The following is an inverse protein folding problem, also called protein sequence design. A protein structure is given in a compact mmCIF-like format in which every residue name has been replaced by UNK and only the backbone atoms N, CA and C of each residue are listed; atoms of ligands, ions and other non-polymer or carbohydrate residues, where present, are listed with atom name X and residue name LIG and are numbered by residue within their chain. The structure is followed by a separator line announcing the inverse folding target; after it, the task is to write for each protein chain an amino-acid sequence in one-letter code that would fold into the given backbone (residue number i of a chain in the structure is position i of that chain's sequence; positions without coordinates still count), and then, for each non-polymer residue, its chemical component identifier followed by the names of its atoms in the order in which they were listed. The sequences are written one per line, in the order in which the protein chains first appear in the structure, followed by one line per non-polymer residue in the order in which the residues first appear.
data_IF_341241633564
#
_entry.id   IF_341241633564
#
_cell.length_a   1.000
_cell.length_b   1.000
_cell.length_c   1.000
_cell.angle_alpha   90.00
_cell.angle_beta   90.00
_cell.angle_gamma   90.00
#
_symmetry.space_group_name_H-M   'P 1'
#
loop_
_entity.id
_entity.type
_entity.pdbx_description
1 polymer ?
#
# COMPACT_ATOMS: atom_id res chain seq x y z
N UNK A 1 16.92 79.43 25.95
CA UNK A 1 18.51 78.29 25.78
C UNK A 1 18.24 77.82 27.18
N UNK A 2 17.44 76.38 27.26
CA UNK A 2 17.81 75.41 28.43
C UNK A 2 18.38 74.02 28.37
N UNK A 3 19.75 73.86 28.70
CA UNK A 3 20.18 73.20 28.51
C UNK A 3 20.12 72.14 29.31
N UNK A 4 19.39 70.68 29.34
CA UNK A 4 19.00 69.49 29.76
C UNK A 4 19.87 68.48 29.96
N UNK A 5 20.84 68.07 30.89
CA UNK A 5 21.96 67.07 30.55
C UNK A 5 21.23 65.83 31.29
N UNK A 6 20.99 64.79 30.79
CA UNK A 6 20.60 63.36 30.83
C UNK A 6 21.73 62.30 31.45
N UNK A 7 21.86 62.24 32.76
CA UNK A 7 22.88 61.83 33.72
C UNK A 7 22.39 60.00 33.34
N UNK A 8 23.57 59.67 32.39
CA UNK A 8 23.35 58.04 32.53
C UNK A 8 23.94 57.08 33.50
N UNK A 9 23.06 56.23 34.31
CA UNK A 9 23.75 55.81 35.13
C UNK A 9 23.74 53.89 35.03
N UNK A 10 24.71 53.41 34.64
CA UNK A 10 25.33 52.40 34.61
C UNK A 10 25.73 51.99 35.91
N UNK A 11 24.14 50.76 35.98
CA UNK A 11 24.26 49.61 36.85
C UNK A 11 24.95 48.31 36.53
N UNK A 12 26.34 48.41 37.63
CA UNK A 12 27.12 47.03 37.23
C UNK A 12 26.66 45.76 38.11
N UNK A 13 26.06 44.98 37.47
CA UNK A 13 25.27 43.43 38.47
C UNK A 13 26.85 42.90 38.06
N UNK A 14 27.41 42.36 38.98
CA UNK A 14 28.37 40.88 39.06
C UNK A 14 27.29 39.67 39.50
N UNK A 15 27.81 38.89 38.42
CA UNK A 15 26.64 37.43 38.43
C UNK A 15 27.79 37.07 39.12
N UNK A 16 27.38 36.53 40.60
CA UNK A 16 27.90 35.28 40.97
C UNK A 16 27.82 33.81 40.42
N UNK A 17 28.24 33.01 40.02
CA UNK A 17 27.64 31.70 39.77
C UNK A 17 27.76 30.69 40.66
N UNK A 18 26.61 30.40 41.40
CA UNK A 18 26.33 29.00 42.06
C UNK A 18 26.09 28.12 41.53
N UNK A 19 26.80 26.97 41.30
CA UNK A 19 27.04 26.01 40.73
C UNK A 19 26.14 24.97 41.63
N UNK A 20 24.91 24.41 41.11
CA UNK A 20 24.06 23.87 41.84
C UNK A 20 23.79 22.61 40.71
N UNK A 21 24.53 21.19 41.16
CA UNK A 21 24.66 20.20 40.59
C UNK A 21 23.31 19.71 40.68
N UNK A 22 22.43 19.42 40.06
CA UNK A 22 21.05 18.55 40.66
C UNK A 22 21.33 17.39 39.63
N UNK A 23 20.93 16.61 40.10
CA UNK A 23 20.85 15.20 39.51
C UNK A 23 19.15 15.13 39.26
N UNK A 24 18.55 15.34 37.95
CA UNK A 24 17.36 14.83 37.38
C UNK A 24 17.12 14.80 36.63
N UNK A 25 17.51 12.99 36.00
CA UNK A 25 17.00 12.59 34.90
C UNK A 25 15.73 13.42 34.30
N UNK A 26 15.27 14.57 33.90
CA UNK A 26 14.49 14.94 32.70
C UNK A 26 14.24 14.11 31.61
N UNK A 27 13.75 12.69 31.32
CA UNK A 27 12.92 12.17 30.42
C UNK A 27 12.54 13.40 29.60
N UNK A 28 13.25 13.63 28.27
CA UNK A 28 12.73 14.42 27.24
C UNK A 28 12.14 13.18 26.67
N UNK A 29 10.81 13.00 26.61
CA UNK A 29 10.08 12.13 25.91
C UNK A 29 10.89 12.23 24.62
N UNK A 30 11.78 10.95 24.42
CA UNK A 30 12.11 10.51 23.25
C UNK A 30 11.01 11.12 21.91
N UNK A 31 11.53 11.87 20.75
CA UNK A 31 10.43 11.89 19.77
C UNK A 31 10.50 10.83 19.23
N UNK A 32 9.12 9.90 19.22
CA UNK A 32 8.93 8.77 18.30
C UNK A 32 8.44 8.86 17.37
N UNK A 33 10.10 8.91 16.14
CA UNK A 33 10.35 8.82 15.17
C UNK A 33 9.35 7.74 14.68
N UNK A 34 8.19 7.75 14.22
CA UNK A 34 7.19 6.78 13.47
C UNK A 34 8.59 5.58 13.01
N UNK A 35 8.70 4.91 13.31
CA UNK A 35 9.81 3.73 12.25
C UNK A 35 8.59 2.99 11.49
N UNK A 36 8.44 3.54 9.91
CA UNK A 36 8.18 2.90 9.58
C UNK A 36 7.60 1.22 9.59
N UNK A 37 6.58 0.58 9.06
CA UNK A 37 6.36 -0.65 9.27
C UNK A 37 5.86 -1.22 8.34
N UNK A 38 6.77 -1.97 7.73
CA UNK A 38 6.14 -2.97 6.43
C UNK A 38 5.55 -3.97 7.40
N UNK A 39 4.41 -4.12 6.57
CA UNK A 39 2.82 -4.94 6.65
C UNK A 39 2.89 -6.10 5.33
N UNK A 40 3.16 -7.23 5.43
CA UNK A 40 2.34 -8.49 4.40
C UNK A 40 1.37 -9.76 5.11
N UNK A 41 0.88 -9.68 4.33
CA UNK A 41 -0.54 -10.56 4.40
C UNK A 41 -0.68 -11.73 2.98
N UNK A 42 -1.01 -12.97 3.45
CA UNK A 42 -1.00 -13.99 2.51
C UNK A 42 -2.13 -14.98 3.27
N UNK A 43 -1.77 -16.01 2.51
CA UNK A 43 -2.80 -17.39 2.82
C UNK A 43 -2.61 -18.06 4.49
N UNK A 44 -3.46 -18.88 4.99
CA UNK A 44 -4.17 -19.10 6.12
C UNK A 44 -3.80 -18.01 7.02
N UNK A 45 -4.29 -16.87 7.02
CA UNK A 45 -4.38 -16.13 7.94
C UNK A 45 -2.93 -14.89 8.16
N UNK A 46 -1.46 -15.91 7.43
CA UNK A 46 -0.63 -14.93 7.78
C UNK A 46 -0.46 -13.56 7.30
N UNK A 47 0.19 -13.00 8.54
CA UNK A 47 0.44 -11.41 8.89
C UNK A 47 2.21 -11.28 9.39
N UNK A 48 2.84 -10.84 7.98
CA UNK A 48 4.43 -10.54 9.04
C UNK A 48 4.84 -8.87 8.84
N UNK A 49 5.65 -8.96 9.77
CA UNK A 49 6.10 -6.99 9.90
C UNK A 49 7.09 -6.58 9.61
N UNK A 50 7.85 -5.86 9.06
CA UNK A 50 9.52 -5.65 9.34
C UNK A 50 9.53 -4.04 9.74
N UNK A 51 10.01 -3.66 10.28
CA UNK A 51 10.76 -2.43 10.34
C UNK A 51 11.84 -1.79 9.49
N UNK A 52 12.98 -2.91 8.96
CA UNK A 52 14.18 -2.64 8.71
C UNK A 52 14.15 -3.25 7.42
N UNK A 53 13.33 -4.44 6.50
CA UNK A 53 13.13 -4.79 5.38
C UNK A 53 14.29 -6.46 5.45
N UNK A 54 14.70 -6.60 6.33
CA UNK A 54 15.67 -7.55 7.06
C UNK A 54 14.90 -9.06 7.45
N UNK A 55 14.45 -8.34 8.74
CA UNK A 55 13.56 -9.29 9.65
C UNK A 55 12.75 -8.96 9.78
N UNK A 56 11.90 -10.56 9.63
CA UNK A 56 10.03 -10.12 9.29
C UNK A 56 9.65 -11.01 10.45
N UNK A 57 8.90 -10.40 11.25
CA UNK A 57 8.38 -10.93 12.56
C UNK A 57 6.46 -11.82 12.37
N UNK A 58 6.49 -12.73 12.37
CA UNK A 58 4.99 -13.33 12.44
C UNK A 58 4.26 -12.68 13.62
N UNK A 59 2.90 -12.23 13.48
CA UNK A 59 1.87 -11.53 14.11
C UNK A 59 0.61 -12.40 13.89
N UNK A 60 -0.08 -12.77 14.88
CA UNK A 60 -1.27 -12.96 15.48
C UNK A 60 -2.61 -12.52 14.76
N UNK A 61 -3.35 -13.12 13.45
CA UNK A 61 -4.25 -12.06 12.84
C UNK A 61 -5.77 -13.09 13.53
N UNK A 62 -5.80 -14.07 14.03
CA UNK A 62 -6.72 -14.49 14.93
C UNK A 62 -8.00 -15.03 13.64
N UNK A 63 -7.40 -15.41 12.31
CA UNK A 63 -7.75 -16.16 11.53
C UNK A 63 -7.56 -17.23 10.98
N UNK A 64 -7.79 -18.07 10.60
CA UNK A 64 -7.22 -19.20 9.29
C UNK A 64 -7.70 -18.74 8.02
N UNK A 65 -8.23 -17.59 7.84
CA UNK A 65 -8.98 -17.72 6.07
C UNK A 65 -7.76 -16.51 5.31
N UNK A 66 -7.70 -16.84 4.00
CA UNK A 66 -6.49 -15.75 3.30
C UNK A 66 -6.71 -14.65 3.44
N UNK A 67 -5.69 -14.01 3.20
CA UNK A 67 -5.47 -12.55 3.37
C UNK A 67 -5.21 -11.88 2.20
N UNK A 68 -5.85 -11.24 1.40
CA UNK A 68 -5.94 -11.07 -0.13
C UNK A 68 -5.42 -9.36 -0.27
N UNK A 69 -5.58 -8.96 0.60
CA UNK A 69 -5.22 -7.33 0.23
C UNK A 69 -5.08 -6.70 1.51
N UNK A 70 -3.99 -5.59 1.58
CA UNK A 70 -3.91 -4.85 2.61
C UNK A 70 -3.57 -3.22 2.71
N UNK A 71 -3.91 -2.58 2.78
CA UNK A 71 -3.32 -0.55 2.52
C UNK A 71 -3.18 -0.21 4.06
N UNK A 72 -2.85 0.59 3.97
CA UNK A 72 -2.37 1.82 5.09
C UNK A 72 -3.02 3.32 4.87
N UNK A 73 -4.26 3.34 6.03
CA UNK A 73 -4.94 5.03 5.56
C UNK A 73 -5.05 5.06 6.60
N UNK A 74 -5.48 6.76 7.21
CA UNK A 74 -5.84 7.28 8.48
C UNK A 74 -5.79 6.62 9.60
N UNK A 75 -4.20 6.49 9.84
CA UNK A 75 -3.53 6.13 11.32
C UNK A 75 -3.80 4.37 11.07
N UNK A 76 -4.47 3.81 10.46
CA UNK A 76 -4.93 2.42 10.11
C UNK A 76 -4.30 0.98 9.40
N UNK A 77 -3.78 0.01 9.23
CA UNK A 77 -3.34 -1.37 8.73
C UNK A 77 -5.06 -1.42 8.85
N UNK A 78 -6.02 -2.25 7.33
CA UNK A 78 -6.90 -2.49 7.37
C UNK A 78 -6.29 -3.68 6.04
N UNK A 79 -7.17 -5.11 6.54
CA UNK A 79 -6.69 -5.76 5.28
C UNK A 79 -7.75 -6.97 5.42
N UNK A 80 -8.08 -7.29 4.02
CA UNK A 80 -9.32 -8.32 3.67
C UNK A 80 -8.76 -9.50 2.96
N UNK A 81 -9.95 -10.52 2.85
CA UNK A 81 -9.89 -12.10 2.51
C UNK A 81 -11.32 -12.40 2.71
N UNK A 82 -10.75 -13.74 2.85
CA UNK A 82 -12.04 -15.07 1.69
C UNK A 82 -13.03 -14.64 3.33
N UNK A 83 -14.28 -15.02 2.52
CA UNK A 83 -15.54 -14.85 3.29
C UNK A 83 -15.86 -13.58 4.10
N UNK A 84 -15.25 -12.50 3.69
CA UNK A 84 -15.50 -10.94 4.08
C UNK A 84 -14.78 -10.87 5.26
N UNK A 85 -13.86 -11.42 5.04
CA UNK A 85 -12.95 -10.72 6.20
C UNK A 85 -12.29 -9.88 6.03
N UNK A 86 -12.15 -9.56 6.98
CA UNK A 86 -11.44 -7.83 7.53
C UNK A 86 -11.18 -7.71 8.80
N UNK A 87 -9.83 -7.20 8.96
CA UNK A 87 -9.27 -7.22 9.88
C UNK A 87 -8.68 -5.56 10.29
N UNK A 88 -8.32 -4.74 11.31
CA UNK A 88 -7.83 -3.44 11.16
C UNK A 88 -6.76 -2.97 12.49
N UNK A 89 -5.90 -2.59 12.06
CA UNK A 89 -4.71 -2.72 13.45
C UNK A 89 -4.41 -0.75 13.23
N UNK A 90 -4.20 -0.56 14.14
CA UNK A 90 -3.56 0.53 14.68
C UNK A 90 -1.97 0.89 14.39
N UNK A 91 -1.48 -0.12 15.03
CA UNK A 91 -0.17 -0.52 14.98
C UNK A 91 0.76 -1.38 13.99
N UNK A 92 -0.17 -2.41 13.43
CA UNK A 92 0.20 -3.37 12.12
C UNK A 92 0.42 -4.77 12.99
N UNK A 93 0.37 -4.57 14.57
CA UNK A 93 1.17 -5.92 15.42
C UNK A 93 0.28 -6.51 15.72
N UNK A 94 -1.27 -5.75 16.43
CA UNK A 94 -2.32 -6.23 17.04
C UNK A 94 -3.85 -6.00 16.58
N UNK A 95 -4.37 -7.21 15.99
CA UNK A 95 -5.53 -7.35 14.84
C UNK A 95 -6.80 -7.42 15.49
N UNK A 96 -7.92 -6.55 15.03
CA UNK A 96 -8.96 -6.65 15.43
C UNK A 96 -10.07 -6.86 14.50
N UNK A 97 -10.55 -8.33 14.51
CA UNK A 97 -11.90 -8.56 13.61
C UNK A 97 -12.80 -7.50 13.42
N UNK A 98 -13.35 -7.28 11.97
CA UNK A 98 -14.54 -6.10 11.28
C UNK A 98 -15.85 -6.83 10.89
N UNK A 99 -16.75 -6.56 10.88
CA UNK A 99 -17.90 -6.70 10.52
C UNK A 99 -18.09 -6.44 9.10
N UNK A 100 -17.96 -7.66 7.83
CA UNK A 100 -18.29 -6.67 6.66
C UNK A 100 -19.85 -6.48 5.98
N UNK A 101 -20.54 -7.03 6.60
CA UNK A 101 -21.61 -7.91 5.95
C UNK A 101 -21.87 -8.61 5.09
N UNK A 102 -20.86 -9.18 4.82
CA UNK A 102 -20.78 -10.03 3.38
C UNK A 102 -20.00 -11.33 3.40
N UNK A 103 -20.40 -12.15 2.70
CA UNK A 103 -19.80 -13.52 2.70
C UNK A 103 -19.02 -13.87 1.35
N UNK A 104 -18.64 -13.15 0.66
CA UNK A 104 -18.22 -12.52 -0.61
C UNK A 104 -16.52 -12.47 -0.32
N UNK A 105 -15.32 -12.90 -0.78
CA UNK A 105 -14.28 -12.76 -1.10
C UNK A 105 -14.12 -11.47 -1.43
N UNK A 106 -13.14 -10.61 -0.36
CA UNK A 106 -12.14 -9.95 -0.88
C UNK A 106 -11.15 -9.52 -0.70
N UNK A 107 -10.41 -8.88 -2.50
CA UNK A 107 -9.50 -8.87 -2.64
C UNK A 107 -8.68 -7.54 -2.76
N UNK A 108 -9.11 -6.84 -2.85
CA UNK A 108 -8.42 -5.11 -3.08
C UNK A 108 -9.03 -4.37 -2.04
N UNK A 109 -8.31 -3.63 -1.53
CA UNK A 109 -8.64 -2.40 -0.63
C UNK A 109 -7.56 -1.20 -0.36
N UNK A 110 -7.93 -0.34 -0.72
CA UNK A 110 -7.17 1.50 -0.37
C UNK A 110 -7.92 2.04 0.21
N UNK A 111 -7.15 3.28 0.51
CA UNK A 111 -7.43 4.36 1.54
C UNK A 111 -7.24 5.75 0.53
N UNK A 112 -8.34 7.03 0.28
CA UNK A 112 -8.43 7.75 -0.37
C UNK A 112 -9.20 8.59 -0.02
N UNK A 113 -9.48 9.95 -0.24
CA UNK A 113 -10.74 10.93 -0.72
C UNK A 113 -11.07 10.69 0.98
N UNK A 114 -10.45 10.56 2.19
CA UNK A 114 -11.34 10.05 3.22
C UNK A 114 -12.21 8.41 3.70
N UNK A 115 -11.95 8.07 2.62
CA UNK A 115 -12.96 6.55 2.85
C UNK A 115 -11.99 5.14 2.45
N UNK A 116 -11.96 4.26 3.19
CA UNK A 116 -12.01 3.05 2.56
C UNK A 116 -12.40 2.26 1.64
N UNK A 117 -12.43 1.60 0.29
CA UNK A 117 -12.70 1.01 -0.14
C UNK A 117 -12.48 -0.79 -0.09
N UNK A 118 -12.76 -1.54 -0.73
CA UNK A 118 -12.60 -2.79 -0.51
C UNK A 118 -13.76 -3.33 -1.80
N UNK A 119 -13.13 -4.30 -2.56
CA UNK A 119 -13.56 -4.88 -3.48
C UNK A 119 -13.42 -6.28 -3.52
N UNK A 120 -14.64 -7.12 -4.35
CA UNK A 120 -13.87 -8.31 -4.11
C UNK A 120 -15.44 -9.24 -5.52
N UNK A 121 -15.49 -10.22 -5.10
CA UNK A 121 -16.31 -11.72 -5.50
C UNK A 121 -17.68 -10.80 -6.30
N UNK A 122 -18.07 -10.67 -7.50
CA UNK A 122 -19.65 -10.38 -7.97
C UNK A 122 -20.00 -9.33 -7.99
N UNK A 123 -18.52 -8.27 -7.89
CA UNK A 123 -19.02 -7.23 -8.24
C UNK A 123 -18.86 -6.34 -6.49
N UNK A 124 -18.53 -6.80 -5.51
CA UNK A 124 -19.00 -6.70 -4.13
C UNK A 124 -18.04 -5.54 -4.27
N UNK A 125 -18.72 -4.22 -3.95
CA UNK A 125 -17.83 -2.94 -3.36
C UNK A 125 -18.12 -2.21 -1.56
N UNK A 126 -17.52 -2.48 -0.94
CA UNK A 126 -17.93 -2.24 0.74
C UNK A 126 -16.89 -0.58 0.61
N UNK A 127 -17.46 0.15 1.37
CA UNK A 127 -16.98 1.40 1.90
C UNK A 127 -17.26 1.75 3.27
N UNK A 128 -15.97 2.05 4.15
CA UNK A 128 -15.97 3.10 5.44
C UNK A 128 -15.33 4.07 5.81
N UNK A 129 -15.27 4.87 6.26
CA UNK A 129 -15.07 6.31 6.83
C UNK A 129 -13.80 6.12 8.29
N UNK A 130 -14.08 4.83 8.47
CA UNK A 130 -13.26 5.17 10.16
C UNK A 130 -12.87 3.10 10.26
N UNK A 131 -12.72 2.84 9.14
CA UNK A 131 -12.65 1.04 9.01
C UNK A 131 -13.10 0.12 9.96
N UNK A 132 -14.20 0.12 10.52
CA UNK A 132 -14.78 -0.12 11.28
C UNK A 132 -15.88 -0.51 10.93
N UNK A 133 -17.27 0.70 10.45
CA UNK A 133 -18.16 0.49 9.84
C UNK A 133 -18.02 0.12 8.45
N UNK A 134 -18.73 -0.65 7.95
CA UNK A 134 -18.52 -1.13 6.48
C UNK A 134 -19.81 -0.99 5.56
N UNK A 135 -20.34 0.11 4.67
CA UNK A 135 -21.47 -0.17 3.88
C UNK A 135 -21.36 -0.49 2.27
N UNK A 136 -22.11 -1.83 2.20
CA UNK A 136 -22.10 -2.56 0.50
C UNK A 136 -22.79 -1.04 -0.52
N UNK A 137 -21.80 -1.00 -1.60
CA UNK A 137 -21.96 -0.14 -2.79
C UNK A 137 -22.81 -0.55 -4.04
N UNK A 138 -23.16 -0.70 -4.75
CA UNK A 138 -23.66 -1.02 -6.02
C UNK A 138 -22.80 -0.71 -6.69
N UNK A 139 -22.27 -1.72 -7.51
CA UNK A 139 -21.21 -1.86 -8.50
C UNK A 139 -21.95 -1.91 -9.74
N UNK A 140 -23.09 -2.45 -10.22
CA UNK A 140 -23.63 -3.05 -11.40
C UNK A 140 -23.20 -3.93 -12.35
N UNK A 141 -22.37 -4.29 -11.54
CA UNK A 141 -21.66 -5.91 -12.28
C UNK A 141 -21.32 -6.83 -11.75
N UNK A 142 -21.57 -8.23 -12.10
CA UNK A 142 -21.02 -9.40 -11.55
C UNK A 142 -19.88 -10.21 -11.54
N UNK A 143 -19.03 -9.35 -12.09
CA UNK A 143 -17.84 -9.48 -12.53
C UNK A 143 -16.72 -9.20 -11.32
N UNK A 144 -15.66 -10.45 -10.68
CA UNK A 144 -15.08 -10.06 -9.56
C UNK A 144 -14.18 -8.81 -9.96
N UNK A 145 -14.02 -7.89 -8.81
CA UNK A 145 -13.00 -7.32 -8.62
C UNK A 145 -11.97 -7.65 -8.11
N UNK A 146 -10.52 -7.27 -8.58
CA UNK A 146 -9.60 -7.61 -7.87
C UNK A 146 -8.74 -6.50 -7.50
N UNK A 147 -8.39 -5.40 -7.85
CA UNK A 147 -7.43 -4.12 -7.35
C UNK A 147 -8.69 -3.08 -7.16
N UNK A 148 -8.34 -1.90 -6.55
CA UNK A 148 -8.92 -0.60 -6.20
C UNK A 148 -7.48 0.14 -5.78
N UNK A 149 -7.82 1.55 -6.55
CA UNK A 149 -6.60 2.58 -6.25
C UNK A 149 -8.04 4.20 -5.97
N UNK A 150 -7.02 5.18 -5.49
CA UNK A 150 -7.61 6.62 -5.67
C UNK A 150 -6.20 7.26 -6.17
N UNK A 151 -6.64 8.14 -6.53
CA UNK A 151 -5.88 9.54 -7.29
C UNK A 151 -6.67 10.30 -7.87
N UNK A 152 -6.13 11.11 -8.32
CA UNK A 152 -6.48 12.40 -8.77
C UNK A 152 -7.91 12.79 -8.43
N UNK A 153 -8.42 12.71 -7.65
CA UNK A 153 -10.19 12.56 -6.70
C UNK A 153 -10.31 11.43 -7.30
N UNK A 154 -10.43 10.78 -7.88
CA UNK A 154 -10.93 9.42 -8.67
C UNK A 154 -10.45 7.95 -7.90
N UNK A 155 -11.91 7.36 -7.35
CA UNK A 155 -11.42 6.13 -7.18
C UNK A 155 -11.34 5.02 -8.50
N UNK A 156 -10.89 4.19 -9.12
CA UNK A 156 -10.48 3.31 -10.15
C UNK A 156 -10.35 1.55 -9.41
N UNK A 157 -11.57 1.06 -9.74
CA UNK A 157 -11.23 -0.90 -9.55
C UNK A 157 -11.18 -1.37 -11.22
N UNK A 158 -10.46 -2.47 -11.06
CA UNK A 158 -10.39 -2.93 -12.01
C UNK A 158 -10.97 -5.13 -11.73
N UNK A 159 -11.14 -5.67 -12.62
CA UNK A 159 -11.32 -7.11 -12.43
C UNK A 159 -11.38 -7.57 -13.89
N UNK A 160 -12.07 -8.89 -13.47
CA UNK A 160 -12.65 -10.16 -14.28
C UNK A 160 -12.93 -9.61 -16.03
N UNK A 161 -12.62 -9.75 -16.73
CA UNK A 161 -13.05 -9.82 -18.25
C UNK A 161 -12.93 -8.22 -18.52
N UNK A 162 -11.73 -7.36 -17.78
CA UNK A 162 -11.14 -6.86 -17.95
C UNK A 162 -11.97 -5.32 -17.94
N UNK A 163 -12.91 -5.44 -16.55
CA UNK A 163 -14.05 -4.42 -16.32
C UNK A 163 -13.46 -3.21 -15.33
N UNK A 164 -13.77 -2.43 -15.86
CA UNK A 164 -13.08 -1.09 -14.89
C UNK A 164 -14.59 -0.25 -14.33
N UNK A 165 -13.95 -0.13 -13.34
CA UNK A 165 -15.53 1.26 -12.69
C UNK A 165 -14.49 2.23 -11.97
N UNK A 166 -14.93 3.34 -12.09
CA UNK A 166 -14.75 4.62 -11.40
C UNK A 166 -15.63 5.48 -10.58
N UNK A 167 -15.74 5.61 -9.82
CA UNK A 167 -15.99 6.99 -8.82
C UNK A 167 -15.43 7.72 -8.54
N UNK A 168 -16.14 9.36 -8.24
CA UNK A 168 -15.82 10.23 -7.49
C UNK A 168 -15.54 10.46 -5.94
N UNK A 169 -16.82 9.37 -5.53
CA UNK A 169 -17.21 9.48 -4.43
C UNK A 169 -17.44 8.03 -3.52
N UNK A 170 -16.68 7.25 -4.10
CA UNK A 170 -16.85 5.48 -3.86
C UNK A 170 -18.53 4.88 -3.64
N UNK A 171 -18.87 5.62 -4.28
CA UNK A 171 -20.77 5.12 -3.94
C UNK A 171 -21.10 4.87 -4.79
N UNK A 172 -21.19 5.83 -6.16
CA UNK A 172 -22.01 5.42 -7.32
C UNK A 172 -20.24 5.01 -7.90
N UNK A 173 -21.01 4.20 -9.25
CA UNK A 173 -19.71 3.41 -9.94
C UNK A 173 -20.09 3.37 -11.55
N UNK A 174 -19.62 3.95 -12.30
CA UNK A 174 -19.54 4.17 -13.88
C UNK A 174 -18.60 3.30 -14.65
N UNK A 175 -19.00 2.29 -15.72
CA UNK A 175 -18.11 1.08 -16.51
C UNK A 175 -17.25 2.02 -17.47
N UNK A 176 -16.32 1.60 -17.56
CA UNK A 176 -15.43 2.09 -18.30
C UNK A 176 -14.81 1.13 -19.56
N UNK A 177 -14.49 1.31 -20.74
CA UNK A 177 -13.70 0.20 -21.49
C UNK A 177 -12.47 0.48 -21.42
N UNK A 178 -11.46 -0.37 -21.87
CA UNK A 178 -10.34 -1.00 -21.97
C UNK A 178 -9.80 -2.22 -22.72
N UNK A 179 -10.32 -3.32 -22.22
CA UNK A 179 -9.90 -4.66 -22.71
C UNK A 179 -10.34 -5.75 -22.56
N UNK A 180 -10.77 -6.97 -22.68
CA UNK A 180 -11.08 -8.26 -22.04
C UNK A 180 -10.72 -8.58 -21.30
N UNK A 181 -9.32 -8.74 -21.60
CA UNK A 181 -7.84 -9.82 -20.43
C UNK A 181 -8.58 -8.97 -18.95
N UNK A 182 -8.43 -9.89 -17.68
CA UNK A 182 -8.95 -9.67 -16.61
C UNK A 182 -7.57 -8.93 -16.20
N UNK A 183 -8.08 -7.80 -14.97
CA UNK A 183 -6.91 -6.79 -14.96
C UNK A 183 -6.54 -6.86 -12.98
N UNK A 184 -5.68 -7.08 -12.79
CA UNK A 184 -5.38 -7.66 -11.39
C UNK A 184 -5.07 -6.61 -10.45
N UNK A 185 -4.16 -5.45 -10.75
CA UNK A 185 -4.06 -4.75 -10.25
C UNK A 185 -4.23 -3.16 -10.70
N UNK A 186 -4.71 -2.31 -10.43
CA UNK A 186 -4.34 -0.61 -10.28
C UNK A 186 -3.98 -0.04 -9.54
N UNK A 187 -2.75 1.15 -10.07
CA UNK A 187 -2.47 2.04 -9.21
C UNK A 187 -2.40 3.42 -9.79
N UNK A 188 -2.22 4.66 -8.91
CA UNK A 188 -2.11 6.09 -9.32
C UNK A 188 -0.76 6.01 -8.76
N UNK A 189 -0.33 7.03 -9.90
CA UNK A 189 1.57 7.36 -9.43
C UNK A 189 1.91 8.41 -10.89
N UNK A 190 2.65 8.75 -10.22
CA UNK A 190 3.16 10.48 -11.32
C UNK A 190 2.38 10.78 -12.58
N UNK A 191 1.23 11.14 -11.63
CA UNK A 191 -0.36 11.87 -12.03
C UNK A 191 -0.68 10.73 -13.24
N UNK A 192 -0.47 9.55 -13.54
CA UNK A 192 -0.85 8.63 -13.91
C UNK A 192 -1.60 7.40 -13.18
N UNK A 193 -3.11 6.81 -13.98
CA UNK A 193 -3.26 6.16 -13.66
C UNK A 193 -2.57 4.33 -14.37
N UNK A 194 -2.17 3.25 -13.78
CA UNK A 194 -1.27 2.36 -14.91
C UNK A 194 -2.20 0.83 -13.84
N UNK A 195 -2.39 -0.06 -14.65
CA UNK A 195 -3.07 -1.35 -14.42
C UNK A 195 -2.54 -2.46 -15.62
N UNK A 196 -2.34 -3.45 -14.17
CA UNK A 196 -1.83 -4.73 -14.78
C UNK A 196 -2.48 -5.91 -14.68
N UNK A 197 -2.32 -7.06 -15.47
CA UNK A 197 -3.36 -7.93 -15.68
C UNK A 197 -2.71 -9.24 -16.26
N UNK A 198 -3.59 -10.35 -16.87
CA UNK A 198 -3.21 -11.25 -17.68
C UNK A 198 -2.34 -11.21 -18.64
N UNK A 199 -1.47 -12.41 -18.88
CA UNK A 199 -1.04 -12.22 -20.27
C UNK A 199 0.13 -10.83 -20.21
N UNK A 200 0.77 -10.80 -19.77
CA UNK A 200 1.35 -9.07 -19.56
C UNK A 200 0.26 -8.34 -20.21
N UNK A 201 -0.79 -8.18 -20.08
CA UNK A 201 -1.60 -6.49 -20.53
C UNK A 201 -1.28 -5.89 -19.14
N UNK A 202 -0.81 -4.20 -19.88
CA UNK A 202 -0.82 -3.41 -18.95
C UNK A 202 -1.25 -2.10 -20.02
N UNK A 203 -2.20 -1.28 -19.44
CA UNK A 203 -2.89 -0.05 -19.52
C UNK A 203 -2.49 1.14 -18.59
N UNK A 204 -2.71 2.19 -19.34
CA UNK A 204 -2.60 3.36 -18.35
C UNK A 204 -3.83 4.33 -19.15
N UNK A 205 -4.04 5.19 -18.25
CA UNK A 205 -4.68 6.43 -18.25
C UNK A 205 -4.47 7.47 -17.36
N UNK A 206 -4.76 8.91 -17.87
CA UNK A 206 -4.12 10.06 -17.36
C UNK A 206 -5.58 10.62 -16.44
N UNK A 207 -6.95 9.98 -16.74
CA UNK A 207 -8.33 10.11 -16.52
C UNK A 207 -9.14 9.45 -15.55
N UNK A 208 -8.67 8.43 -15.87
CA UNK A 208 -9.07 6.61 -15.61
C UNK A 208 -10.42 6.31 -16.55
N UNK A 209 -10.47 7.19 -17.04
CA UNK A 209 -12.00 7.04 -17.89
C UNK A 209 -11.17 6.36 -19.52
N UNK A 210 -10.24 6.65 -20.13
CA UNK A 210 -9.62 6.61 -21.67
C UNK A 210 -8.38 5.88 -20.97
N UNK A 211 -8.20 4.47 -21.64
CA UNK A 211 -7.34 3.54 -21.03
C UNK A 211 -6.64 3.31 -23.01
N UNK A 212 -5.22 3.11 -22.83
CA UNK A 212 -4.29 3.21 -23.87
C UNK A 212 -3.51 1.48 -23.24
N UNK A 213 -3.43 0.63 -24.07
CA UNK A 213 -2.46 -0.52 -24.31
C UNK A 213 -1.04 -0.04 -24.33
N UNK A 214 -0.12 -0.74 -23.53
CA UNK A 214 1.06 -0.51 -23.48
C UNK A 214 1.95 -1.87 -23.38
N UNK A 215 2.83 -1.99 -24.28
CA UNK A 215 3.71 -3.17 -24.40
C UNK A 215 4.54 -3.53 -23.09
N UNK A 216 4.10 -4.52 -22.39
CA UNK A 216 4.90 -5.33 -21.57
C UNK A 216 6.28 -6.15 -22.13
N UNK A 217 6.50 -6.76 -23.21
CA UNK A 217 7.37 -7.76 -23.78
C UNK A 217 7.17 -8.75 -22.99
N UNK A 218 6.29 -9.16 -22.35
CA UNK A 218 6.15 -10.10 -21.41
C UNK A 218 4.65 -11.04 -22.08
N UNK A 219 4.23 -12.57 -21.72
CA UNK A 219 2.89 -12.84 -21.44
C UNK A 219 2.44 -13.59 -20.11
N UNK A 220 3.51 -13.73 -19.56
CA UNK A 220 3.24 -13.88 -17.69
C UNK A 220 1.77 -12.63 -17.48
N UNK A 221 1.42 -13.18 -16.21
CA UNK A 221 0.28 -12.48 -15.23
C UNK A 221 0.90 -11.91 -14.48
N UNK A 222 0.65 -10.56 -14.85
CA UNK A 222 1.07 -9.34 -13.49
C UNK A 222 0.05 -9.57 -12.55
N UNK A 223 0.93 -9.41 -11.35
CA UNK A 223 -0.12 -9.41 -10.20
C UNK A 223 -0.24 -7.91 -9.10
N UNK A 224 0.91 -7.93 -8.96
CA UNK A 224 1.37 -6.76 -8.12
C UNK A 224 1.96 -5.57 -8.97
N UNK A 225 1.63 -4.19 -8.53
CA UNK A 225 2.33 -2.78 -8.61
C UNK A 225 2.24 -1.70 -7.72
N UNK A 226 3.44 -0.80 -8.10
CA UNK A 226 3.59 0.27 -7.15
C UNK A 226 4.09 1.06 -7.83
N UNK A 227 4.09 2.17 -6.86
CA UNK A 227 4.79 3.59 -7.52
C UNK A 227 5.29 4.48 -6.40
N UNK A 228 6.46 4.45 -6.49
CA UNK A 228 7.82 4.92 -5.70
C UNK A 228 9.25 4.86 -6.12
N UNK A 229 9.95 6.39 -5.25
CA UNK A 229 10.87 6.42 -6.28
C UNK A 229 11.11 6.58 -7.63
N UNK A 230 9.93 7.85 -7.81
CA UNK A 230 9.60 8.22 -9.73
C UNK A 230 9.56 6.73 -10.38
N UNK A 231 9.55 5.39 -9.94
CA UNK A 231 9.15 4.59 -10.66
C UNK A 231 8.12 3.64 -10.65
N UNK A 232 7.86 2.96 -11.66
CA UNK A 232 6.23 1.67 -11.18
C UNK A 232 7.11 0.90 -11.63
N UNK A 233 6.41 0.31 -10.61
CA UNK A 233 7.34 -1.29 -10.35
C UNK A 233 5.82 -2.46 -10.37
N UNK A 234 6.00 -3.48 -11.47
CA UNK A 234 4.95 -4.68 -11.50
C UNK A 234 5.66 -6.10 -11.21
N UNK A 235 5.21 -6.78 -10.57
CA UNK A 235 5.73 -8.13 -10.44
C UNK A 235 4.23 -9.06 -10.75
N UNK A 236 4.98 -10.59 -11.46
CA UNK A 236 4.24 -11.44 -11.75
C UNK A 236 4.45 -12.80 -11.67
N UNK A 237 4.57 -13.47 -12.53
CA UNK A 237 4.37 -15.50 -13.05
C UNK A 237 5.93 -15.03 -13.70
N UNK A 238 6.34 -16.67 -13.06
CA UNK A 238 7.61 -16.99 -13.30
C UNK A 238 8.83 -15.94 -12.64
N UNK A 239 8.61 -14.99 -11.50
CA UNK A 239 9.50 -14.14 -11.27
C UNK A 239 9.51 -12.78 -11.99
N UNK A 240 8.73 -12.65 -12.68
CA UNK A 240 8.42 -11.51 -13.53
C UNK A 240 8.66 -9.83 -12.83
N UNK A 241 9.39 -9.08 -13.12
CA UNK A 241 9.39 -7.93 -12.50
C UNK A 241 9.78 -6.92 -14.14
N UNK A 242 8.80 -5.59 -13.76
CA UNK A 242 9.11 -4.58 -15.17
C UNK A 242 8.99 -3.77 -14.45
N UNK A 243 10.03 -3.03 -15.10
CA UNK A 243 10.14 -1.28 -14.30
C UNK A 243 9.72 0.18 -15.21
N UNK A 244 8.88 1.00 -15.81
CA UNK A 244 8.65 2.02 -15.59
C UNK A 244 9.18 3.24 -15.08
N UNK A 245 9.61 4.77 -16.04
CA UNK A 245 9.38 5.96 -15.14
C UNK A 245 8.50 6.33 -15.70
N UNK A 246 7.79 6.32 -17.10
CA UNK A 246 6.26 6.82 -17.32
C UNK A 246 5.23 5.87 -17.51
N UNK A 247 4.86 4.68 -17.25
CA UNK A 247 4.05 4.11 -17.07
C UNK A 247 3.36 3.24 -18.67
N UNK A 248 4.35 3.86 -19.52
CA UNK A 248 4.49 3.53 -20.64
C UNK A 248 5.64 2.67 -21.78
N UNK A 249 6.58 2.81 -21.39
CA UNK A 249 8.02 2.06 -21.14
C UNK A 249 8.76 0.84 -20.43
N UNK A 250 8.40 -0.34 -20.80
CA UNK A 250 8.71 -1.27 -19.89
C UNK A 250 9.96 -1.78 -20.08
N UNK A 251 11.00 -1.71 -19.00
CA UNK A 251 11.77 -2.72 -19.27
C UNK A 251 11.92 -4.26 -17.77
N UNK A 252 12.02 -5.00 -18.45
CA UNK A 252 12.29 -6.29 -17.79
C UNK A 252 13.48 -6.75 -16.55
N UNK A 253 13.36 -6.98 -15.20
CA UNK A 253 14.14 -7.03 -14.68
C UNK A 253 14.77 -8.36 -14.07
N UNK A 254 15.96 -8.73 -13.77
CA UNK A 254 15.92 -9.92 -13.21
C UNK A 254 16.04 -9.86 -11.67
N UNK A 255 14.62 -11.28 -10.74
CA UNK A 255 14.29 -11.04 -10.27
C UNK A 255 15.45 -12.26 -9.05
N UNK A 256 16.07 -12.67 -10.04
CA UNK A 256 16.44 -14.38 -9.22
C UNK A 256 15.32 -15.24 -8.84
N UNK A 257 13.86 -15.25 -9.08
CA UNK A 257 13.12 -15.72 -8.35
C UNK A 257 12.51 -16.58 -9.63
N UNK A 258 12.12 -17.99 -9.35
CA UNK A 258 11.01 -18.54 -10.42
C UNK A 258 9.76 -18.97 -10.27
N UNK A 259 9.27 -18.56 -9.00
CA UNK A 259 8.04 -18.42 -8.74
C UNK A 259 7.77 -17.38 -9.12
N UNK A 260 6.00 -17.37 -8.77
CA UNK A 260 5.16 -16.57 -8.82
C UNK A 260 5.28 -15.13 -7.86
N UNK A 261 5.43 -14.15 -8.05
CA UNK A 261 5.76 -12.42 -7.23
C UNK A 261 4.38 -12.07 -7.28
N UNK A 262 3.52 -11.59 -6.12
CA UNK A 262 2.45 -11.13 -5.97
C UNK A 262 1.85 -9.90 -5.63
N UNK A 263 2.93 -9.30 -4.65
CA UNK A 263 2.83 -7.97 -3.94
C UNK A 263 4.13 -7.53 -4.13
N UNK A 264 4.28 -5.98 -4.47
CA UNK A 264 5.32 -5.01 -4.19
C UNK A 264 4.99 -4.04 -3.47
N UNK A 265 5.80 -3.02 -2.75
CA UNK A 265 5.73 -1.64 -2.31
C UNK A 265 6.69 -0.82 -2.68
N UNK A 266 6.56 0.56 -2.39
CA UNK A 266 7.86 1.26 -1.87
C UNK A 266 7.84 1.76 -0.73
N UNK A 267 9.05 1.73 0.25
CA UNK A 267 9.15 2.29 1.41
C UNK A 267 10.35 2.45 1.82
N UNK A 268 10.73 3.07 2.69
CA UNK A 268 12.02 3.33 3.20
C UNK A 268 13.40 3.50 2.65
N UNK A 269 12.79 3.44 1.86
CA UNK A 269 14.05 4.04 0.37
C UNK A 269 14.30 2.28 -0.23
N UNK A 270 13.07 1.60 -0.06
CA UNK A 270 13.63 -0.17 -0.66
C UNK A 270 12.59 -0.48 -1.27
N UNK A 271 12.54 -1.06 -2.61
CA UNK A 271 11.40 -1.44 -3.09
C UNK A 271 11.03 -3.58 -2.29
N UNK A 272 9.90 -3.95 -1.68
CA UNK A 272 9.97 -5.22 -1.46
C UNK A 272 8.71 -5.79 -1.83
N UNK A 273 8.84 -6.93 -2.22
CA UNK A 273 8.55 -7.77 -3.31
C UNK A 273 8.08 -9.27 -2.39
N UNK A 274 7.41 -9.70 -2.36
CA UNK A 274 6.49 -10.37 -1.80
C UNK A 274 5.62 -11.87 -2.70
N UNK A 275 6.13 -13.07 -2.75
CA UNK A 275 5.33 -13.94 -3.66
C UNK A 275 4.99 -15.58 -2.39
N UNK A 276 5.34 -16.34 -3.95
CA UNK A 276 4.84 -17.70 -3.25
C UNK A 276 5.79 -18.66 -2.14
N UNK A 277 5.65 -19.93 -1.72
CA UNK A 277 6.12 -19.92 -0.81
C UNK A 277 7.20 -18.59 0.71
N UNK A 278 6.88 -18.22 1.16
CA UNK A 278 7.08 -16.81 1.60
C UNK A 278 7.90 -16.30 0.93
N UNK A 279 8.32 -16.30 -0.28
CA UNK A 279 8.97 -15.63 -1.00
C UNK A 279 9.42 -14.15 -0.72
N UNK A 280 10.39 -13.53 -0.12
CA UNK A 280 10.33 -11.58 -0.25
C UNK A 280 11.87 -11.39 -0.40
N UNK A 281 11.95 -10.55 -1.23
CA UNK A 281 12.35 -9.92 -1.98
C UNK A 281 12.88 -8.19 -1.85
N UNK A 282 14.16 -8.02 -2.13
CA UNK A 282 14.24 -6.37 -1.48
C UNK A 282 14.98 -5.68 -2.78
N UNK A 283 15.00 -4.49 -2.85
CA UNK A 283 15.81 -3.65 -3.60
C UNK A 283 15.90 -2.42 -3.65
N UNK A 284 16.90 -1.36 -3.50
CA UNK A 284 17.16 -0.24 -3.17
C UNK A 284 17.05 0.18 -4.63
N UNK A 285 17.40 -0.01 -5.97
CA UNK A 285 18.31 0.08 -6.96
C UNK A 285 17.81 -0.36 -8.35
N UNK A 286 16.74 -1.76 -7.74
CA UNK A 286 15.70 -2.12 -9.08
C UNK A 286 16.57 -3.04 -9.84
N UNK A 287 18.01 -3.29 -9.93
CA UNK A 287 19.03 -3.97 -10.64
C UNK A 287 19.19 -5.26 -10.01
N UNK A 288 19.38 -5.00 -8.10
CA UNK A 288 19.99 -6.04 -7.86
C UNK A 288 19.03 -6.20 -6.56
N UNK A 289 18.28 -7.61 -6.79
CA UNK A 289 17.17 -8.01 -5.69
C UNK A 289 17.94 -9.17 -4.70
N UNK A 290 17.45 -8.69 -3.52
CA UNK A 290 18.23 -9.84 -2.48
C UNK A 290 16.68 -10.20 -1.75
N UNK A 291 17.32 -11.90 -1.75
CA UNK A 291 16.46 -12.96 -0.55
C UNK A 291 16.19 -12.14 0.70
N UNK A 292 15.12 -12.95 1.01
CA UNK A 292 15.11 -11.87 2.54
C UNK A 292 14.54 -13.37 3.52
N UNK A 293 15.03 -14.01 4.89
CA UNK A 293 13.84 -14.99 5.06
C UNK A 293 12.37 -14.14 6.09
N UNK A 294 11.44 -14.92 5.61
CA UNK A 294 10.24 -14.48 6.15
C UNK A 294 9.69 -15.70 6.70
N UNK A 295 10.67 -16.83 7.27
CA UNK A 295 10.21 -18.36 8.36
C UNK A 295 9.11 -18.21 8.15
N UNK A 296 8.16 -18.64 6.86
CA UNK A 296 6.93 -18.67 6.52
C UNK A 296 7.11 -19.81 5.08
N UNK A 297 6.24 -20.86 5.02
CA UNK A 297 6.28 -21.23 3.40
C UNK A 297 4.98 -21.16 2.69
N UNK A 298 4.04 -20.24 3.89
CA UNK A 298 2.40 -19.64 3.05
C UNK A 298 2.99 -18.56 1.81
N UNK A 299 1.77 -18.54 0.92
CA UNK A 299 2.20 -17.64 -0.07
C UNK A 299 1.84 -16.40 0.67
N UNK A 300 2.36 -15.55 0.26
CA UNK A 300 2.70 -13.39 0.83
C UNK A 300 2.33 -12.96 -0.37
N UNK A 301 0.83 -12.68 -0.20
CA UNK A 301 0.35 -12.00 -1.48
C UNK A 301 -0.23 -11.02 -1.53
N UNK A 302 -0.26 -9.82 -0.49
CA UNK A 302 -0.05 -8.45 -0.99
C UNK A 302 0.99 -7.59 0.36
N UNK A 303 1.61 -6.31 0.17
CA UNK A 303 2.49 -5.60 1.15
C UNK A 303 1.91 -4.03 1.16
N UNK A 304 1.81 -3.85 2.16
CA UNK A 304 2.20 -2.46 2.20
C UNK A 304 3.12 -1.98 3.23
N UNK A 305 2.78 -0.49 3.00
CA UNK A 305 4.21 0.18 3.89
C UNK A 305 3.55 1.47 4.90
N UNK A 306 3.09 1.28 6.16
CA UNK A 306 3.29 2.07 7.21
C UNK A 306 3.82 3.16 7.67
N UNK A 307 3.86 5.01 7.48
CA UNK A 307 4.95 5.70 8.02
C UNK A 307 4.49 5.73 9.66
#
# INVERSE_FOLDING_TARGET
MRYIFIILSVFIFSLTVISCKSSDDDDVPSSTSSNGLFVTVGDNGIILTSSDVKSWTKRTSGTTKNLYGVTYGDGLVVTVGDNGTILTSSSGTSWTSRTSGTTKNLYGVTYGGGLFVTVGDNGTILTSSDGTTWTSRTSNTSKDLYGVTYGNNTFVTVGDSGTILTSSSGTRWTSRSGTSTPLNKVIYGNSTFVTVGDSGTILNSSDGTSWDNRTSSTKNSLAGLTFGNSTFVTVGGSGTILTSSDGTSWTTRTSGASDPLWGVIYGKSAFVVVGTLGTVLTSSDLTTWTSRTSNTSNNLLEVTYKE
#
